data_IF_335874396097
#
_entry.id   IF_335874396097
#
_cell.length_a   1.000
_cell.length_b   1.000
_cell.length_c   1.000
_cell.angle_alpha   90.00
_cell.angle_beta   90.00
_cell.angle_gamma   90.00
#
_symmetry.space_group_name_H-M   'P 1'
#
loop_
_entity.id
_entity.type
_entity.pdbx_description
1 polymer ?
#
# COMPACT_ATOMS: atom_id res chain seq x y z
N UNK A 1 -12.22 -12.72 24.39
CA UNK A 1 -12.37 -11.11 23.11
C UNK A 1 -10.60 -11.39 22.32
N UNK A 2 -10.75 -11.53 20.80
CA UNK A 2 -9.99 -11.12 19.82
C UNK A 2 -9.08 -10.33 20.36
N UNK A 3 -7.96 -10.23 20.23
CA UNK A 3 -7.13 -8.71 20.25
C UNK A 3 -7.21 -7.94 19.49
N UNK A 4 -7.62 -6.77 19.90
CA UNK A 4 -7.51 -4.85 18.99
C UNK A 4 -6.63 -5.33 18.11
N UNK A 5 -6.61 -5.14 16.55
CA UNK A 5 -6.01 -5.08 15.67
C UNK A 5 -5.09 -3.73 15.64
N UNK A 6 -3.69 -4.03 15.36
CA UNK A 6 -2.51 -2.84 15.77
C UNK A 6 -2.37 -3.01 14.29
N UNK A 7 -2.37 -1.52 14.06
CA UNK A 7 -2.59 -0.91 12.43
C UNK A 7 -1.23 -0.07 12.43
N UNK A 8 0.08 -0.37 11.67
CA UNK A 8 1.40 0.71 11.22
C UNK A 8 1.16 1.66 9.79
N UNK A 9 0.97 2.15 9.85
CA UNK A 9 0.48 2.94 9.02
C UNK A 9 1.82 3.90 8.26
N UNK A 10 1.85 4.12 7.16
CA UNK A 10 2.70 4.57 5.89
C UNK A 10 2.27 5.70 4.97
N UNK A 11 2.95 6.89 5.33
CA UNK A 11 2.39 8.32 4.32
C UNK A 11 3.93 9.00 3.69
N UNK A 12 3.89 9.68 2.85
CA UNK A 12 4.52 11.24 2.18
C UNK A 12 3.65 12.36 2.19
N UNK A 13 2.89 12.06 2.47
CA UNK A 13 1.98 13.80 2.82
C UNK A 13 1.49 14.16 3.63
N UNK A 14 -0.14 14.35 3.13
CA UNK A 14 -0.96 15.32 4.23
C UNK A 14 -1.78 14.57 5.36
N UNK A 15 -1.55 12.80 4.84
CA UNK A 15 -2.30 12.21 6.36
C UNK A 15 -3.50 11.68 5.78
N UNK A 16 -4.00 12.49 4.83
CA UNK A 16 -6.06 12.36 5.28
C UNK A 16 -6.61 11.15 5.07
N UNK A 17 -5.89 10.24 4.58
CA UNK A 17 -6.40 9.13 4.86
C UNK A 17 -5.79 8.12 5.98
N UNK A 18 -4.84 9.01 6.40
CA UNK A 18 -4.45 8.58 7.44
C UNK A 18 -5.48 9.12 9.08
N UNK A 19 -5.87 10.17 8.83
CA UNK A 19 -6.23 11.07 9.60
C UNK A 19 -7.98 10.15 9.63
N UNK A 20 -8.59 9.35 8.39
CA UNK A 20 -10.00 8.88 8.63
C UNK A 20 -9.84 7.45 9.22
N UNK A 21 -8.54 6.67 9.20
CA UNK A 21 -8.35 5.49 9.79
C UNK A 21 -8.68 5.91 11.34
N UNK A 22 -7.47 6.66 11.79
CA UNK A 22 -7.35 7.53 13.26
C UNK A 22 -8.65 7.34 13.92
N UNK A 23 -9.56 8.06 12.98
CA UNK A 23 -11.03 8.44 13.66
C UNK A 23 -11.68 7.59 13.80
N UNK A 24 -11.62 6.50 12.83
CA UNK A 24 -12.24 4.85 12.41
C UNK A 24 -11.86 4.11 14.17
N UNK A 25 -10.67 4.26 14.10
CA UNK A 25 -10.53 3.28 15.07
C UNK A 25 -10.97 4.08 16.57
N UNK A 26 -11.06 5.24 16.59
CA UNK A 26 -11.57 6.30 18.00
C UNK A 26 -13.08 6.13 17.99
N UNK A 27 -13.48 5.65 17.56
CA UNK A 27 -14.86 6.00 17.11
C UNK A 27 -15.40 4.61 17.06
N UNK A 28 -15.01 3.53 17.23
CA UNK A 28 -15.27 1.84 16.82
C UNK A 28 -15.33 1.85 15.88
N UNK A 29 -15.59 2.57 14.37
CA UNK A 29 -15.62 1.86 13.24
C UNK A 29 -14.51 0.78 12.74
N UNK A 30 -13.35 0.30 13.37
CA UNK A 30 -12.33 -0.61 13.77
C UNK A 30 -12.18 -0.90 15.00
N UNK A 31 -12.07 -1.72 14.81
CA UNK A 31 -11.76 -2.73 16.33
C UNK A 31 -10.19 -3.08 15.96
N UNK A 32 -9.56 -2.16 16.10
CA UNK A 32 -8.26 -1.70 15.86
C UNK A 32 -7.33 0.00 16.81
N UNK A 33 -6.01 -0.46 16.45
CA UNK A 33 -5.86 0.54 16.47
C UNK A 33 -4.55 1.15 15.68
N UNK A 34 -4.29 2.61 15.82
CA UNK A 34 -2.96 2.74 15.24
C UNK A 34 -1.49 2.87 16.00
N UNK A 35 -0.62 1.62 15.92
CA UNK A 35 0.44 1.80 17.20
C UNK A 35 1.94 2.46 16.44
N UNK A 36 1.77 2.96 15.27
CA UNK A 36 2.92 4.10 14.68
C UNK A 36 2.67 4.38 13.25
N UNK A 37 3.16 5.99 13.10
CA UNK A 37 2.96 6.36 11.74
C UNK A 37 4.48 6.91 10.88
N UNK A 38 4.88 6.07 9.99
CA UNK A 38 6.02 6.32 9.37
C UNK A 38 5.81 7.10 8.20
N UNK A 39 6.75 8.09 7.77
CA UNK A 39 6.94 8.42 6.48
C UNK A 39 8.51 8.49 6.16
N UNK A 40 8.50 8.24 4.88
CA UNK A 40 9.80 8.56 3.59
C UNK A 40 9.99 10.17 3.84
N UNK A 41 9.62 10.78 4.04
CA UNK A 41 9.35 12.81 4.12
C UNK A 41 8.99 13.29 5.50
N UNK A 42 10.52 13.78 5.78
CA UNK A 42 10.34 14.24 7.20
C UNK A 42 9.46 15.38 7.49
N UNK A 43 8.97 16.26 6.27
CA UNK A 43 8.01 17.08 6.26
C UNK A 43 7.02 17.30 5.99
N UNK A 44 6.41 15.88 5.97
CA UNK A 44 4.69 14.84 5.93
C UNK A 44 3.95 15.66 7.35
N UNK A 45 2.93 16.54 6.81
CA UNK A 45 2.24 17.06 7.60
C UNK A 45 1.24 15.68 8.34
N UNK A 46 1.20 15.08 8.14
CA UNK A 46 0.00 13.36 8.68
C UNK A 46 0.95 13.44 9.57
N UNK A 47 2.88 13.45 10.26
CA UNK A 47 3.41 13.21 10.91
C UNK A 47 3.10 13.79 12.35
N UNK A 48 2.46 15.70 11.97
CA UNK A 48 2.19 16.49 13.34
C UNK A 48 0.76 15.75 13.67
N UNK A 49 0.04 15.25 12.67
CA UNK A 49 -1.41 14.50 13.55
C UNK A 49 -1.30 13.55 14.11
N UNK A 50 -0.51 12.73 14.16
CA UNK A 50 -0.25 11.59 14.85
C UNK A 50 0.58 12.44 15.90
N UNK A 51 1.94 13.04 16.10
CA UNK A 51 2.18 13.60 17.69
C UNK A 51 0.98 14.00 18.21
N UNK A 52 0.21 14.56 17.71
CA UNK A 52 -1.31 15.23 18.26
C UNK A 52 -1.76 14.56 18.61
N UNK A 53 -2.00 12.98 18.31
CA UNK A 53 -2.85 11.91 18.52
C UNK A 53 -2.10 10.94 19.70
N UNK A 54 -0.75 11.39 19.99
CA UNK A 54 0.34 10.93 20.82
C UNK A 54 0.72 9.50 20.28
N UNK A 55 0.00 9.00 19.26
CA UNK A 55 1.08 7.94 18.13
C UNK A 55 2.34 7.96 18.38
N UNK A 56 3.46 7.04 18.47
CA UNK A 56 4.44 7.39 18.02
C UNK A 56 4.74 7.72 16.51
N UNK A 57 5.68 8.34 16.15
CA UNK A 57 5.96 8.95 14.71
C UNK A 57 7.72 8.92 14.61
N UNK A 58 7.68 8.14 13.53
CA UNK A 58 9.12 8.33 12.71
C UNK A 58 9.25 8.70 11.33
N UNK A 59 10.93 8.94 11.19
CA UNK A 59 10.97 9.39 9.40
C UNK A 59 12.20 8.41 8.68
N UNK A 60 12.01 8.06 7.80
CA UNK A 60 12.96 7.53 6.66
C UNK A 60 13.31 8.50 5.42
N UNK A 61 14.31 9.37 5.71
CA UNK A 61 14.55 10.23 4.65
C UNK A 61 14.81 9.43 3.30
N UNK A 62 14.46 8.52 2.44
CA UNK A 62 14.55 7.54 1.37
C UNK A 62 15.19 8.47 0.22
N UNK A 63 15.04 9.91 -0.13
CA UNK A 63 15.48 11.06 -0.74
C UNK A 63 17.12 10.89 -0.78
N UNK A 64 17.48 11.39 0.86
CA UNK A 64 18.78 11.12 1.37
C UNK A 64 19.07 9.55 1.48
N UNK A 65 18.97 8.38 1.53
CA UNK A 65 19.47 7.29 1.39
C UNK A 65 20.01 7.20 -0.24
N UNK A 66 18.75 7.44 -0.56
CA UNK A 66 18.93 6.82 -2.15
C UNK A 66 20.23 7.34 -2.62
N UNK A 67 20.21 8.49 -2.55
CA UNK A 67 21.56 9.68 -3.15
C UNK A 67 22.69 8.99 -2.95
N UNK A 68 22.70 8.94 -1.01
CA UNK A 68 24.06 8.58 -0.85
C UNK A 68 24.48 6.90 -1.55
N UNK A 69 23.47 6.22 -1.48
CA UNK A 69 23.89 4.34 -2.52
C UNK A 69 24.62 4.85 -3.96
N UNK A 70 23.77 5.53 -4.70
CA UNK A 70 23.92 6.50 -6.00
C UNK A 70 25.25 6.91 -5.91
N UNK A 71 25.71 7.60 -5.06
CA UNK A 71 27.04 8.68 -4.71
C UNK A 71 28.25 7.72 -4.51
N UNK A 72 27.96 6.09 -3.76
CA UNK A 72 28.41 5.42 -3.29
C UNK A 72 29.14 5.74 -2.58
N UNK A 73 29.00 6.66 -1.83
CA UNK A 73 29.24 6.79 0.07
C UNK A 73 28.17 5.83 0.61
N UNK A 74 27.49 5.32 0.44
CA UNK A 74 26.98 3.55 1.33
C UNK A 74 27.17 2.21 0.93
N UNK A 75 27.40 1.46 1.88
CA UNK A 75 28.06 -0.23 1.09
C UNK A 75 26.65 -0.36 0.34
N UNK A 76 27.17 -1.37 -0.68
CA UNK A 76 26.04 -1.61 -1.54
C UNK A 76 25.11 -2.43 -0.52
N UNK A 77 23.73 -1.77 -0.29
CA UNK A 77 22.55 -2.44 0.29
C UNK A 77 22.51 -3.13 2.01
N UNK A 78 21.51 -3.70 2.30
CA UNK A 78 21.83 -4.52 3.28
C UNK A 78 22.37 -5.86 3.49
N UNK A 79 22.92 -6.16 4.39
CA UNK A 79 24.13 -7.27 4.49
C UNK A 79 23.11 -8.59 4.18
N UNK A 80 21.95 -8.74 4.88
CA UNK A 80 20.64 -9.76 4.25
C UNK A 80 20.24 -9.63 2.86
N UNK A 81 20.64 -8.92 1.89
CA UNK A 81 20.09 -8.36 0.71
C UNK A 81 20.54 -9.02 -0.57
N UNK A 82 19.99 -9.98 -0.97
CA UNK A 82 20.11 -11.26 -2.10
C UNK A 82 19.70 -11.13 -3.48
N UNK A 83 21.00 -10.01 -3.99
CA UNK A 83 20.17 -9.15 -5.58
C UNK A 83 18.97 -10.49 -6.62
N UNK A 84 19.82 -11.61 -6.81
CA UNK A 84 19.05 -12.36 -7.46
C UNK A 84 17.58 -12.85 -7.55
N UNK A 85 17.14 -12.83 -5.89
CA UNK A 85 16.20 -13.33 -5.62
C UNK A 85 15.18 -11.99 -5.55
N UNK A 86 15.66 -10.99 -5.09
CA UNK A 86 14.54 -10.06 -5.03
C UNK A 86 14.48 -9.52 -6.61
N UNK A 87 15.22 -9.80 -7.54
CA UNK A 87 15.14 -9.33 -9.31
C UNK A 87 14.03 -10.32 -9.55
N UNK A 88 14.10 -11.49 -9.23
CA UNK A 88 13.57 -12.75 -9.38
C UNK A 88 11.66 -12.44 -9.60
N UNK A 89 11.64 -12.07 -8.36
CA UNK A 89 10.38 -11.90 -8.01
C UNK A 89 9.46 -10.51 -8.56
N UNK A 90 10.27 -9.26 -8.41
CA UNK A 90 9.87 -8.20 -8.45
C UNK A 90 9.44 -8.16 -10.43
N UNK A 91 8.00 -6.86 -9.88
CA UNK A 91 7.47 -6.65 -11.54
C UNK A 91 7.21 -5.31 -11.57
N UNK A 92 8.09 -4.18 -10.79
CA UNK A 92 8.42 -3.39 -10.56
C UNK A 92 8.44 -2.43 -12.00
N UNK A 93 9.75 -3.17 -12.75
CA UNK A 93 10.40 -2.27 -13.76
C UNK A 93 10.46 -4.06 -14.77
N UNK A 94 9.71 -2.93 -16.12
CA UNK A 94 9.05 -4.23 -17.22
C UNK A 94 10.97 -5.21 -17.13
N UNK A 95 10.66 -6.27 -17.82
CA UNK A 95 12.09 -7.26 -18.01
C UNK A 95 13.22 -7.15 -19.08
N UNK A 96 12.53 -5.82 -19.74
CA UNK A 96 14.06 -5.39 -21.12
C UNK A 96 14.33 -4.27 -20.34
N UNK A 97 14.07 -3.78 -19.11
CA UNK A 97 14.98 -2.61 -18.66
C UNK A 97 16.12 -2.67 -18.62
N UNK A 98 17.50 -1.74 -18.25
CA UNK A 98 18.45 -2.00 -18.03
C UNK A 98 18.93 -2.70 -17.08
N UNK A 99 20.24 -3.64 -17.24
CA UNK A 99 20.31 -4.12 -15.85
C UNK A 99 21.22 -3.42 -14.92
N UNK A 100 21.71 -2.29 -15.31
CA UNK A 100 22.28 -1.34 -14.49
C UNK A 100 21.91 -0.59 -13.51
N UNK A 101 20.45 -0.09 -14.23
CA UNK A 101 19.34 0.40 -13.31
C UNK A 101 18.47 -0.05 -12.65
N UNK A 102 18.05 -1.55 -13.18
CA UNK A 102 17.21 -2.05 -12.58
C UNK A 102 17.91 -2.69 -11.32
N UNK A 103 19.63 -3.00 -10.92
CA UNK A 103 20.49 -2.86 -9.94
C UNK A 103 20.45 -2.12 -9.06
N UNK A 104 20.80 -0.89 -9.48
CA UNK A 104 20.87 0.70 -8.43
C UNK A 104 19.76 0.54 -7.90
N UNK A 105 18.63 0.84 -8.71
CA UNK A 105 16.76 0.94 -8.18
C UNK A 105 16.82 0.27 -7.16
N UNK A 106 17.18 -1.58 -7.16
CA UNK A 106 16.47 -2.38 -6.21
C UNK A 106 17.49 -2.19 -4.78
N UNK A 107 19.03 -2.09 -4.91
CA UNK A 107 19.67 -1.73 -3.95
C UNK A 107 19.86 -0.79 -3.12
N UNK A 108 18.98 0.65 -3.72
CA UNK A 108 18.62 1.86 -2.91
C UNK A 108 17.18 1.74 -2.46
N UNK A 109 16.36 1.12 -2.80
CA UNK A 109 15.13 0.51 -1.93
C UNK A 109 15.58 0.15 -0.82
N UNK A 110 16.35 -1.60 -1.22
CA UNK A 110 16.44 -2.24 -0.32
C UNK A 110 17.24 -1.40 1.15
N UNK A 111 18.18 -0.44 0.96
CA UNK A 111 18.93 0.08 1.62
C UNK A 111 18.17 1.08 2.48
N UNK A 112 16.84 2.08 1.74
CA UNK A 112 15.95 3.00 2.69
C UNK A 112 14.59 2.09 3.30
N UNK A 113 14.57 0.93 2.74
CA UNK A 113 13.60 -0.24 3.21
C UNK A 113 14.07 -1.18 4.53
N UNK A 114 15.12 -0.91 4.45
CA UNK A 114 15.83 -1.98 5.79
C UNK A 114 15.72 -0.76 7.08
N UNK A 115 16.18 0.39 6.75
CA UNK A 115 16.00 1.33 7.59
C UNK A 115 14.56 1.61 8.28
N UNK A 116 13.64 1.56 7.34
CA UNK A 116 12.35 1.37 7.83
C UNK A 116 12.03 0.64 8.31
N UNK A 117 12.48 -0.95 7.94
CA UNK A 117 12.13 -2.14 8.99
C UNK A 117 12.58 -2.14 10.57
N UNK A 118 13.66 -1.48 10.34
CA UNK A 118 14.32 -1.30 11.95
C UNK A 118 13.11 -0.32 12.43
N UNK A 119 13.30 0.83 12.06
CA UNK A 119 12.17 1.64 12.70
C UNK A 119 10.89 0.83 13.29
N UNK A 120 10.77 -0.17 12.40
CA UNK A 120 9.08 -0.65 12.39
C UNK A 120 9.22 -1.58 13.43
N UNK A 121 10.72 -2.47 13.93
CA UNK A 121 10.60 -3.24 14.63
C UNK A 121 10.29 -3.05 16.30
N UNK A 122 10.22 -1.90 16.55
CA UNK A 122 9.93 -1.45 18.23
C UNK A 122 8.52 -1.36 18.00
N UNK A 123 7.44 -1.36 17.13
CA UNK A 123 5.93 -1.48 16.98
C UNK A 123 5.40 -2.36 17.05
N UNK A 124 5.27 -3.90 17.55
CA UNK A 124 4.46 -4.66 16.49
C UNK A 124 3.19 -4.47 15.97
N UNK A 125 2.85 -4.94 14.62
CA UNK A 125 1.59 -4.52 14.10
C UNK A 125 0.96 -6.11 13.62
N UNK A 126 -0.27 -6.19 13.23
CA UNK A 126 -0.93 -6.96 12.48
C UNK A 126 -1.02 -6.39 10.87
N UNK A 127 -1.28 -5.12 10.82
CA UNK A 127 -1.61 -4.62 9.29
C UNK A 127 -0.84 -3.20 9.07
N UNK A 128 -0.20 -3.51 7.78
CA UNK A 128 0.52 -2.62 7.54
C UNK A 128 -0.25 -1.69 6.10
N UNK A 129 -0.86 -0.75 6.60
CA UNK A 129 -1.42 0.44 5.92
C UNK A 129 -0.89 1.59 5.35
N UNK A 130 -0.97 1.38 3.61
CA UNK A 130 -0.02 2.55 2.78
C UNK A 130 -1.16 3.79 3.07
N UNK A 131 -0.77 4.95 3.75
CA UNK A 131 -2.14 6.22 3.64
C UNK A 131 -1.27 6.98 2.54
N UNK A 132 -1.16 7.15 1.41
CA UNK A 132 -0.59 8.02 0.44
C UNK A 132 0.93 7.97 0.48
N UNK A 133 1.75 6.83 0.80
CA UNK A 133 3.46 6.72 0.56
C UNK A 133 3.42 6.49 -0.89
N UNK A 134 4.33 7.30 -1.41
CA UNK A 134 4.66 7.24 -2.68
C UNK A 134 5.85 6.94 -2.72
N UNK A 135 6.24 5.69 -2.28
CA UNK A 135 7.31 4.78 -2.44
C UNK A 135 6.86 3.34 -2.92
N UNK A 136 7.09 2.50 -3.78
CA UNK A 136 7.12 1.50 -3.91
C UNK A 136 8.50 0.15 -3.25
N UNK A 137 7.21 -0.32 -2.49
CA UNK A 137 8.22 -1.42 -1.61
C UNK A 137 8.84 -2.47 -2.73
N UNK A 138 9.55 -2.75 -2.14
CA UNK A 138 10.33 -4.07 -3.27
C UNK A 138 9.89 -5.32 -2.23
N UNK A 139 10.15 -6.64 -3.18
CA UNK A 139 10.23 -8.06 -2.42
C UNK A 139 11.02 -7.88 -1.27
N UNK A 140 11.94 -7.41 -0.97
CA UNK A 140 13.14 -7.03 0.28
C UNK A 140 12.04 -6.87 1.25
N UNK A 141 11.11 -5.92 1.49
CA UNK A 141 10.43 -5.06 2.16
C UNK A 141 9.27 -6.09 2.46
N UNK A 142 8.17 -6.34 1.57
CA UNK A 142 7.20 -7.15 1.40
C UNK A 142 7.08 -8.93 2.06
N UNK A 143 8.61 -9.48 1.99
CA UNK A 143 8.83 -10.81 2.02
C UNK A 143 9.22 -10.69 3.85
N UNK A 144 9.90 -9.29 4.50
CA UNK A 144 9.72 -9.43 5.91
C UNK A 144 8.64 -8.87 6.26
N UNK A 145 7.56 -8.13 5.71
CA UNK A 145 6.33 -8.04 6.43
C UNK A 145 5.05 -8.62 6.30
N UNK A 146 5.50 -9.64 5.24
CA UNK A 146 4.13 -11.23 4.87
C UNK A 146 5.00 -12.07 5.49
N UNK A 147 4.91 -12.31 6.84
CA UNK A 147 5.53 -13.42 7.49
C UNK A 147 5.04 -14.97 7.21
N UNK A 148 4.07 -14.75 6.87
CA UNK A 148 3.03 -15.76 7.03
C UNK A 148 2.66 -16.06 5.37
N UNK A 149 2.58 -17.61 5.05
CA UNK A 149 2.74 -18.36 3.93
C UNK A 149 1.10 -17.63 3.63
N UNK A 150 0.73 -17.13 2.52
CA UNK A 150 -1.01 -16.49 2.34
C UNK A 150 -1.47 -15.61 2.88
N UNK A 151 -0.76 -14.67 3.84
CA UNK A 151 -1.19 -13.68 4.67
C UNK A 151 -0.55 -12.13 4.11
N UNK A 152 -1.64 -11.77 3.15
CA UNK A 152 -1.03 -10.47 3.17
C UNK A 152 -1.22 -9.48 3.87
N UNK A 153 -0.20 -8.67 4.53
CA UNK A 153 -0.30 -7.81 5.52
C UNK A 153 0.10 -6.49 5.22
N UNK A 154 0.33 -6.00 4.12
CA UNK A 154 0.08 -4.62 3.36
C UNK A 154 -0.68 -3.83 2.26
N UNK A 155 -1.72 -3.32 3.07
CA UNK A 155 -2.70 -3.10 2.18
C UNK A 155 -2.75 -1.21 1.72
N UNK A 156 -3.11 -0.92 0.86
CA UNK A 156 -2.88 0.23 -0.18
C UNK A 156 -4.09 0.66 -1.02
N UNK A 157 -4.65 2.14 -0.97
CA UNK A 157 -5.73 2.55 -1.48
C UNK A 157 -4.96 3.48 -2.57
N UNK A 158 -5.82 3.11 -3.93
CA UNK A 158 -5.19 3.76 -5.11
C UNK A 158 -6.57 5.04 -5.40
N UNK A 159 -6.06 6.10 -5.97
CA UNK A 159 -6.90 6.97 -6.68
C UNK A 159 -7.59 6.62 -7.96
N UNK A 160 -7.55 5.39 -8.57
CA UNK A 160 -8.38 4.94 -9.94
C UNK A 160 -8.90 3.87 -9.15
N UNK A 161 -9.65 3.25 -10.27
CA UNK A 161 -10.35 1.70 -10.59
C UNK A 161 -9.49 1.41 -10.93
N UNK A 162 -8.49 0.22 -10.34
CA UNK A 162 -7.83 -0.85 -11.50
C UNK A 162 -8.68 -1.98 -11.78
N UNK A 163 -7.63 -2.70 -12.93
CA UNK A 163 -6.22 -1.99 -13.21
C UNK A 163 -6.11 -0.88 -14.18
N UNK A 164 -6.91 0.16 -14.32
CA UNK A 164 -6.83 0.82 -15.19
C UNK A 164 -6.22 1.98 -14.09
N UNK A 165 -4.99 2.36 -15.21
CA UNK A 165 -4.19 4.36 -14.10
C UNK A 165 -3.54 3.51 -13.08
N UNK A 166 -2.80 2.42 -12.83
CA UNK A 166 -1.82 2.65 -11.93
C UNK A 166 -0.72 3.75 -11.98
N UNK A 167 0.09 3.98 -11.04
CA UNK A 167 1.17 4.41 -10.63
C UNK A 167 0.35 6.09 -9.68
N UNK A 168 1.11 7.45 -9.85
CA UNK A 168 1.42 8.70 -9.01
C UNK A 168 -0.20 8.92 -9.19
N UNK A 169 -0.69 9.14 -10.25
CA UNK A 169 -2.01 9.91 -10.21
C UNK A 169 -3.29 9.73 -10.81
N UNK A 170 -3.93 8.88 -10.38
CA UNK A 170 -4.84 7.89 -11.21
C UNK A 170 -5.90 8.58 -10.86
N UNK A 171 -6.63 9.48 -10.87
CA UNK A 171 -7.58 10.51 -10.71
C UNK A 171 -7.21 11.40 -12.12
N UNK A 172 -6.43 11.99 -11.47
CA UNK A 172 -5.53 12.86 -12.96
C UNK A 172 -5.44 12.54 -14.60
N UNK A 173 -5.21 10.75 -14.17
CA UNK A 173 -5.05 10.21 -15.63
C UNK A 173 -6.27 9.68 -15.98
N UNK A 174 -7.56 9.38 -14.90
CA UNK A 174 -8.57 9.39 -15.27
C UNK A 174 -9.39 10.26 -16.04
N UNK A 175 -9.15 11.52 -15.81
CA UNK A 175 -9.92 12.52 -16.11
C UNK A 175 -9.10 13.24 -17.30
N UNK A 176 -7.82 13.19 -17.49
CA UNK A 176 -7.05 13.77 -18.79
C UNK A 176 -7.39 12.21 -20.11
N UNK A 177 -7.43 11.41 -19.10
CA UNK A 177 -7.79 10.14 -20.48
C UNK A 177 -9.71 10.26 -21.22
N UNK A 178 -10.63 11.58 -20.52
CA UNK A 178 -11.71 11.51 -20.82
C UNK A 178 -13.04 10.47 -19.93
N UNK A 179 -12.18 9.54 -19.30
CA UNK A 179 -13.26 8.58 -18.63
C UNK A 179 -14.67 9.51 -18.09
N UNK A 180 -15.39 8.59 -18.22
CA UNK A 180 -16.91 9.27 -17.34
C UNK A 180 -17.45 8.74 -16.08
N UNK A 181 -16.53 7.57 -15.95
CA UNK A 181 -16.55 7.30 -14.31
C UNK A 181 -15.01 7.19 -13.84
N UNK A 182 -15.16 7.88 -12.36
CA UNK A 182 -14.07 7.62 -11.78
C UNK A 182 -14.03 6.74 -10.20
N UNK A 183 -12.76 6.98 -9.43
CA UNK A 183 -13.34 6.13 -8.44
C UNK A 183 -11.93 5.83 -6.97
N UNK A 184 -12.01 5.09 -6.70
CA UNK A 184 -10.60 3.94 -5.80
C UNK A 184 -10.71 3.10 -5.56
N UNK A 185 -9.61 1.94 -5.02
CA UNK A 185 -9.40 0.85 -5.08
C UNK A 185 -8.55 0.94 -3.96
N UNK A 186 -9.29 -0.27 -3.29
CA UNK A 186 -8.45 -1.05 -2.08
C UNK A 186 -7.68 -2.17 -2.15
N UNK A 187 -6.87 -2.66 -1.98
CA UNK A 187 -5.98 -3.81 -2.51
C UNK A 187 -4.80 -4.27 -2.17
N UNK A 188 -4.46 -5.16 -1.37
CA UNK A 188 -2.98 -6.11 -1.00
C UNK A 188 -1.95 -5.48 -1.43
N UNK A 189 -1.36 -5.14 -1.20
CA UNK A 189 0.06 -5.14 -2.06
C UNK A 189 1.18 -6.27 -2.51
N UNK A 190 1.32 -6.23 -3.28
CA UNK A 190 2.46 -7.25 -4.11
C UNK A 190 3.21 -6.90 -4.81
N UNK A 191 4.07 -7.72 -5.52
CA UNK A 191 5.16 -7.61 -5.85
C UNK A 191 6.07 -6.52 -7.27
N UNK A 192 4.73 -5.74 -7.51
CA UNK A 192 4.15 -4.91 -8.59
C UNK A 192 3.76 -3.79 -8.27
N UNK A 193 3.56 -3.10 -9.36
CA UNK A 193 2.60 -1.52 -8.89
C UNK A 193 1.28 -1.40 -9.29
N UNK A 194 0.57 -1.26 -7.99
CA UNK A 194 -0.82 -1.59 -8.14
C UNK A 194 -1.48 -2.84 -8.58
N UNK A 195 -0.65 -3.81 -8.71
CA UNK A 195 -0.99 -5.43 -9.28
C UNK A 195 -1.83 -6.16 -8.28
N UNK A 196 -2.06 -5.92 -7.32
CA UNK A 196 -1.96 -6.72 -5.97
C UNK A 196 -3.41 -6.95 -5.75
N UNK A 197 -3.74 -7.65 -5.29
CA UNK A 197 -5.45 -8.43 -4.78
C UNK A 197 -6.64 -7.24 -4.74
N UNK A 198 -7.49 -6.75 -5.73
CA UNK A 198 -8.29 -5.84 -5.11
C UNK A 198 -9.34 -6.50 -3.87
N UNK A 199 -9.28 -5.91 -2.84
CA UNK A 199 -10.05 -5.59 -2.15
C UNK A 199 -11.67 -5.52 -2.09
N UNK A 200 -11.92 -3.96 -2.48
CA UNK A 200 -12.99 -3.48 -2.93
C UNK A 200 -12.67 -2.48 -3.43
N UNK A 201 -13.91 -1.38 -3.97
CA UNK A 201 -14.09 -0.10 -4.62
C UNK A 201 -15.29 0.02 -4.93
N UNK A 202 -14.81 1.62 -4.97
CA UNK A 202 -15.80 2.25 -5.54
C UNK A 202 -15.66 3.64 -6.45
N UNK A 203 -17.07 3.43 -7.16
CA UNK A 203 -16.58 4.23 -8.41
C UNK A 203 -17.74 5.39 -8.42
N UNK A 204 -17.74 6.68 -9.24
CA UNK A 204 -18.53 7.41 -8.65
C UNK A 204 -18.72 8.12 -10.51
N UNK A 205 -19.79 8.99 -10.80
CA UNK A 205 -19.38 9.26 -12.66
C UNK A 205 -18.83 10.67 -12.52
N UNK A 206 -18.40 10.81 -13.68
CA UNK A 206 -17.44 11.97 -14.15
C UNK A 206 -18.58 12.90 -15.03
N UNK A 207 -19.09 14.51 -14.70
CA UNK A 207 -19.66 14.91 -15.30
C UNK A 207 -19.38 16.25 -16.17
N UNK A 208 -20.17 16.25 -16.69
CA UNK A 208 -19.22 17.57 -18.12
C UNK A 208 -18.71 18.97 -17.66
N UNK A 209 -19.40 19.08 -16.39
CA UNK A 209 -18.88 20.76 -15.52
C UNK A 209 -17.97 19.96 -14.32
N UNK A 210 -17.27 18.86 -14.27
CA UNK A 210 -16.58 18.40 -13.29
C UNK A 210 -14.53 18.80 -13.90
N UNK A 211 -14.17 19.63 -12.90
CA UNK A 211 -12.87 19.56 -13.17
C UNK A 211 -12.32 18.51 -11.69
N UNK A 212 -10.85 18.53 -12.64
CA UNK A 212 -9.88 17.74 -11.82
C UNK A 212 -9.89 17.67 -10.17
N UNK A 213 -10.05 18.95 -9.80
CA UNK A 213 -10.14 19.68 -8.48
C UNK A 213 -11.47 18.64 -7.75
N UNK A 214 -12.70 18.82 -8.38
CA UNK A 214 -14.08 18.56 -8.09
C UNK A 214 -14.00 16.90 -7.71
N UNK A 215 -12.83 15.98 -8.69
CA UNK A 215 -13.04 14.62 -8.81
C UNK A 215 -11.95 14.34 -7.69
N UNK A 216 -10.84 14.89 -7.59
CA UNK A 216 -9.80 14.92 -6.66
C UNK A 216 -10.97 14.62 -4.93
N UNK A 217 -11.10 15.80 -4.74
CA UNK A 217 -12.25 15.96 -3.96
C UNK A 217 -13.39 14.98 -3.54
N UNK A 218 -14.41 14.53 -4.25
CA UNK A 218 -15.28 13.25 -4.40
C UNK A 218 -14.38 11.89 -4.14
N UNK A 219 -13.23 11.71 -4.68
CA UNK A 219 -12.74 11.05 -4.62
C UNK A 219 -11.98 10.46 -3.19
N UNK A 220 -11.36 11.42 -2.58
CA UNK A 220 -10.91 11.54 -1.44
C UNK A 220 -12.46 11.33 -0.12
N UNK A 221 -13.40 11.32 -0.08
CA UNK A 221 -14.44 11.26 0.45
C UNK A 221 -14.92 9.51 0.12
N UNK A 222 -14.87 9.24 -0.85
CA UNK A 222 -14.49 7.83 -0.99
C UNK A 222 -13.78 6.85 0.01
N UNK A 223 -12.44 7.48 -0.39
CA UNK A 223 -11.29 6.78 0.22
C UNK A 223 -11.97 7.06 1.64
N UNK A 224 -11.82 8.19 2.40
CA UNK A 224 -12.14 8.20 3.93
C UNK A 224 -13.36 6.80 4.23
N UNK A 225 -14.04 6.65 3.23
CA UNK A 225 -14.96 5.57 3.78
C UNK A 225 -14.54 4.13 3.39
N UNK A 226 -13.89 3.85 2.34
CA UNK A 226 -14.06 2.37 1.91
C UNK A 226 -12.40 1.90 2.67
N UNK A 227 -11.55 3.03 3.01
CA UNK A 227 -10.48 2.05 3.40
C UNK A 227 -10.76 1.59 4.51
N UNK A 228 -11.34 2.77 5.93
CA UNK A 228 -11.14 2.18 6.93
C UNK A 228 -12.65 0.56 6.76
N UNK A 229 -13.37 0.49 6.26
CA UNK A 229 -14.13 -0.61 5.75
C UNK A 229 -13.62 -1.67 5.88
N UNK A 230 -12.32 -1.71 4.69
CA UNK A 230 -11.76 -2.59 4.44
C UNK A 230 -11.00 -2.84 5.45
N UNK A 231 -9.86 -1.92 6.09
CA UNK A 231 -9.20 -2.47 7.52
C UNK A 231 -10.13 -3.23 8.48
N UNK A 232 -11.58 -2.90 8.75
CA UNK A 232 -12.51 -3.82 9.69
C UNK A 232 -12.73 -5.19 9.04
N UNK A 233 -12.79 -5.29 7.79
CA UNK A 233 -13.01 -6.82 7.26
C UNK A 233 -11.94 -7.16 7.72
N UNK A 234 -10.45 -6.68 7.42
CA UNK A 234 -9.06 -7.05 8.05
C UNK A 234 -9.27 -8.32 9.28
N UNK A 235 -9.70 -7.17 10.16
CA UNK A 235 -9.84 -6.91 11.67
C UNK A 235 -10.57 -8.50 11.67
N UNK A 236 -11.78 -8.15 10.93
CA UNK A 236 -13.00 -9.53 11.59
C UNK A 236 -12.34 -10.81 10.53
N UNK A 237 -10.51 -11.39 9.89
CA UNK A 237 -10.52 -12.02 9.68
C UNK A 237 -11.56 -12.31 8.17
N UNK A 238 -12.37 -11.66 7.38
CA UNK A 238 -13.27 -11.92 6.15
C UNK A 238 -12.64 -11.96 4.95
N UNK A 239 -11.09 -11.31 5.22
CA UNK A 239 -10.96 -11.34 3.72
C UNK A 239 -10.12 -12.51 3.36
N UNK A 240 -10.35 -13.48 2.78
CA UNK A 240 -9.96 -14.60 2.19
C UNK A 240 -9.11 -14.22 0.46
N UNK A 241 -7.78 -15.04 0.49
CA UNK A 241 -6.96 -14.99 -0.80
C UNK A 241 -7.14 -16.04 -1.33
N UNK A 242 -7.87 -16.40 -2.32
CA UNK A 242 -8.61 -17.48 -3.50
C UNK A 242 -7.65 -17.29 -4.63
N UNK A 243 -7.14 -18.34 -5.01
CA UNK A 243 -6.49 -18.85 -6.56
C UNK A 243 -7.90 -18.82 -7.66
N UNK A 244 -7.76 -18.27 -8.35
CA UNK A 244 -8.59 -18.13 -9.14
C UNK A 244 -7.87 -18.85 -10.92
N UNK A 245 -8.29 -19.73 -11.75
CA UNK A 245 -7.87 -20.26 -12.49
C UNK A 245 -8.70 -19.29 -13.73
N UNK A 246 -8.03 -18.55 -14.69
CA UNK A 246 -8.45 -17.90 -15.93
C UNK A 246 -8.29 -18.58 -17.19
N UNK A 247 -9.38 -19.19 -17.25
CA UNK A 247 -9.64 -19.92 -18.66
C UNK A 247 -9.71 -18.96 -20.00
N UNK A 248 -8.35 -18.19 -20.92
CA UNK A 248 -9.17 -17.61 -21.66
C UNK A 248 -9.47 -17.59 -23.10
N UNK A 249 -10.38 -17.67 -23.82
CA UNK A 249 -10.72 -17.94 -24.85
C UNK A 249 -9.37 -18.94 -25.64
N UNK A 250 -8.42 -18.13 -25.98
CA UNK A 250 -7.30 -18.07 -26.51
C UNK A 250 -5.91 -17.76 -25.54
N UNK A 251 -4.72 -18.95 -25.45
CA UNK A 251 -4.02 -18.82 -24.99
C UNK A 251 -3.91 -19.64 -23.54
N UNK A 252 -2.71 -19.62 -23.06
CA UNK A 252 -1.95 -20.47 -21.72
C UNK A 252 -3.09 -20.11 -20.22
N UNK A 253 -3.39 -21.24 -19.91
CA UNK A 253 -4.09 -21.20 -18.66
C UNK A 253 -3.18 -20.68 -17.40
N UNK A 254 -3.84 -19.44 -17.11
CA UNK A 254 -3.57 -18.05 -15.86
C UNK A 254 -4.43 -18.73 -14.89
N UNK A 255 -3.42 -18.00 -13.84
CA UNK A 255 -4.37 -17.82 -12.30
C UNK A 255 -3.89 -16.50 -11.88
N UNK A 256 -4.94 -16.12 -11.05
CA UNK A 256 -4.98 -14.76 -10.55
C UNK A 256 -5.55 -14.70 -9.08
N UNK A 257 -4.57 -14.41 -8.02
CA UNK A 257 -5.33 -14.02 -6.57
C UNK A 257 -6.37 -12.91 -6.58
N UNK A 258 -7.20 -13.37 -6.03
CA UNK A 258 -8.66 -12.59 -5.62
C UNK A 258 -8.83 -12.65 -4.61
N UNK A 259 -9.42 -11.55 -3.73
CA UNK A 259 -9.74 -11.60 -2.07
C UNK A 259 -11.11 -11.66 -2.60
N UNK A 260 -11.69 -12.99 -1.62
CA UNK A 260 -13.32 -12.78 -1.05
C UNK A 260 -13.48 -12.20 -0.12
N UNK A 261 -14.84 -11.76 0.29
CA UNK A 261 -15.03 -11.43 1.19
C UNK A 261 -16.04 -12.59 2.20
N UNK A 262 -15.62 -13.26 2.82
CA UNK A 262 -16.87 -14.31 3.73
C UNK A 262 -17.70 -13.50 4.67
N UNK A 263 -19.33 -14.30 4.31
CA UNK A 263 -20.05 -13.61 5.57
C UNK A 263 -19.76 -13.22 6.75
N UNK A 264 -20.49 -12.56 7.47
CA UNK A 264 -20.79 -12.34 9.00
C UNK A 264 -20.58 -13.53 9.55
N UNK A 265 -19.99 -13.81 10.74
CA UNK A 265 -19.44 -15.04 11.87
C UNK A 265 -18.83 -16.20 10.92
N UNK A 266 -17.95 -16.20 9.63
CA UNK A 266 -17.23 -16.83 9.23
C UNK A 266 -16.08 -16.16 9.66
N UNK A 267 -15.69 -16.15 10.46
CA UNK A 267 -13.78 -15.69 10.25
C UNK A 267 -13.15 -17.13 10.21
N UNK A 268 -11.87 -17.26 9.66
CA UNK A 268 -11.00 -17.82 9.32
C UNK A 268 -10.49 -17.90 10.68
N UNK A 269 -9.51 -19.12 11.60
CA UNK A 269 -8.96 -19.39 12.64
C UNK A 269 -7.86 -19.36 11.81
N UNK A 270 -6.90 -18.25 13.27
CA UNK A 270 -5.52 -17.47 13.01
C UNK A 270 -4.62 -18.57 12.35
#
# INVERSE_FOLDING_TARGET
LAASLRIGVLLSGSGTNFRAIAEACHNGAIDGQVVFVGSDNPRAKGLDYGRRCGIPVFTVDYRSVIRRVCDGTTPTGPSDFVLDDVQAKQSLMPAHSDPGKLKSFLISRAAAEAQLLEKMAAYPFDLLVLAGFMRTLTPYFLDRVNVAPRQLRVMNIHPALLPAFPGIDGYGDTFRYGCKVAGCTVHFVDYGEDTGPIIAQRAFPIRETDTLESIRKRGLQLEWQLYPACIQLFAEGRLRLVKTRLQPPVGQQTSRTVVRIAPDGQTQAP
#
